data_IF_162888383510
#
_entry.id   IF_162888383510
#
_cell.length_a   1.000
_cell.length_b   1.000
_cell.length_c   1.000
_cell.angle_alpha   90.00
_cell.angle_beta   90.00
_cell.angle_gamma   90.00
#
_symmetry.space_group_name_H-M   'P 1'
#
loop_
_entity.id
_entity.type
_entity.pdbx_description
1 polymer ?
#
# COMPACT_ATOMS: atom_id res chain seq x y z
N UNK A 1 4.45 -58.95 -41.33
CA UNK A 1 4.67 -59.04 -39.64
C UNK A 1 4.72 -57.51 -39.30
N UNK A 2 3.84 -57.16 -38.33
CA UNK A 2 4.13 -55.97 -37.21
C UNK A 2 4.47 -55.22 -37.62
N UNK A 3 3.68 -53.66 -38.00
CA UNK A 3 4.14 -52.63 -37.56
C UNK A 3 4.40 -51.95 -36.66
N UNK A 4 5.48 -51.87 -35.60
CA UNK A 4 5.59 -51.16 -34.30
C UNK A 4 5.39 -49.59 -34.35
N UNK A 5 4.19 -49.62 -33.60
CA UNK A 5 3.70 -48.31 -33.18
C UNK A 5 4.36 -47.67 -32.61
N UNK A 6 5.26 -46.34 -32.23
CA UNK A 6 6.01 -45.86 -30.69
C UNK A 6 5.12 -44.73 -30.83
N UNK A 7 4.69 -44.93 -30.01
CA UNK A 7 3.57 -43.72 -29.01
C UNK A 7 4.48 -42.98 -28.23
N UNK A 8 4.81 -41.88 -28.85
CA UNK A 8 5.74 -40.63 -28.17
C UNK A 8 4.54 -40.14 -26.84
N UNK A 9 4.77 -40.74 -25.84
CA UNK A 9 4.24 -39.49 -24.41
C UNK A 9 4.87 -38.45 -24.34
N UNK A 10 4.53 -37.96 -24.80
CA UNK A 10 5.25 -36.20 -24.29
C UNK A 10 4.74 -35.96 -22.85
N UNK A 11 5.46 -35.83 -21.80
CA UNK A 11 5.25 -35.27 -20.84
C UNK A 11 5.44 -34.36 -20.94
N UNK A 12 4.32 -33.53 -20.90
CA UNK A 12 3.95 -32.09 -20.55
C UNK A 12 4.33 -31.82 -19.13
N UNK A 13 6.15 -31.58 -18.63
CA UNK A 13 6.39 -31.12 -17.89
C UNK A 13 5.74 -29.84 -17.62
N UNK A 14 4.68 -29.71 -17.06
CA UNK A 14 4.09 -28.22 -16.21
C UNK A 14 5.06 -27.71 -15.26
N UNK A 15 5.93 -26.88 -16.06
CA UNK A 15 6.92 -25.66 -15.47
C UNK A 15 5.81 -24.79 -14.66
N UNK A 16 5.59 -25.40 -13.20
CA UNK A 16 5.56 -24.12 -12.19
C UNK A 16 5.44 -22.78 -12.66
N UNK A 17 5.43 -21.81 -13.05
CA UNK A 17 6.05 -20.67 -13.20
C UNK A 17 6.34 -20.04 -12.21
N UNK A 18 7.46 -19.82 -11.51
CA UNK A 18 7.46 -19.24 -10.25
C UNK A 18 7.56 -17.72 -10.18
N UNK A 19 6.64 -17.21 -9.62
CA UNK A 19 5.90 -15.60 -9.96
C UNK A 19 7.45 -14.66 -9.79
N UNK A 20 7.46 -14.06 -11.07
CA UNK A 20 8.70 -13.10 -10.78
C UNK A 20 8.11 -12.36 -10.05
N UNK A 21 8.76 -11.96 -8.84
CA UNK A 21 8.76 -11.16 -7.55
C UNK A 21 9.96 -10.66 -7.19
N UNK A 22 9.73 -9.08 -7.48
CA UNK A 22 11.20 -8.30 -7.43
C UNK A 22 10.22 -7.17 -6.10
N UNK A 23 11.75 -7.36 -5.58
CA UNK A 23 11.68 -5.63 -4.21
C UNK A 23 11.88 -4.09 -5.31
N UNK A 24 11.02 -3.60 -5.06
CA UNK A 24 10.51 -2.28 -5.25
C UNK A 24 11.22 -1.35 -3.95
N UNK A 25 10.81 -1.24 -2.92
CA UNK A 25 11.35 -0.27 -1.52
C UNK A 25 11.35 -0.72 -0.72
N UNK A 26 11.70 -0.18 0.50
CA UNK A 26 10.99 -0.42 1.99
C UNK A 26 11.16 1.48 2.21
N UNK A 27 10.15 1.57 2.72
CA UNK A 27 10.10 3.34 2.87
C UNK A 27 9.83 3.16 4.81
N UNK A 28 10.01 4.69 5.28
CA UNK A 28 9.79 5.34 6.57
C UNK A 28 8.97 6.35 6.25
N UNK A 29 7.76 6.35 7.17
CA UNK A 29 6.98 7.46 6.36
C UNK A 29 6.74 8.54 7.63
N UNK A 30 7.01 9.75 7.56
CA UNK A 30 6.35 10.25 8.66
C UNK A 30 5.32 11.45 8.00
N UNK A 31 4.12 11.94 8.93
CA UNK A 31 3.08 12.44 9.02
C UNK A 31 3.53 13.91 8.86
N UNK A 32 2.92 14.53 7.87
CA UNK A 32 3.61 16.16 7.36
C UNK A 32 2.42 16.78 7.62
N UNK A 33 0.93 16.34 7.71
CA UNK A 33 -0.57 17.25 7.59
C UNK A 33 -1.55 16.29 7.61
N UNK A 34 -2.82 16.88 8.87
CA UNK A 34 -3.81 16.39 8.48
C UNK A 34 -4.83 17.43 7.83
N UNK A 35 -5.56 16.39 6.93
CA UNK A 35 -6.27 17.44 6.17
C UNK A 35 -7.86 16.92 6.67
N UNK A 36 -8.78 17.27 7.45
CA UNK A 36 -9.91 17.11 7.98
C UNK A 36 -11.56 16.86 7.04
N UNK A 37 -11.72 15.73 6.79
CA UNK A 37 -13.23 15.94 5.81
C UNK A 37 -14.44 16.91 6.17
N UNK A 38 -14.28 16.80 7.45
CA UNK A 38 -15.54 17.74 8.14
C UNK A 38 -15.34 18.32 9.34
N UNK A 39 -14.90 19.76 9.70
CA UNK A 39 -14.65 20.48 11.13
C UNK A 39 -13.79 19.57 11.83
N UNK A 40 -12.39 19.59 11.92
CA UNK A 40 -11.13 20.00 12.64
C UNK A 40 -9.89 20.56 11.88
N UNK A 41 -9.31 21.47 12.36
CA UNK A 41 -7.84 21.89 11.59
C UNK A 41 -7.03 21.25 12.99
N UNK A 42 -6.44 19.91 12.43
CA UNK A 42 -5.25 19.65 13.92
C UNK A 42 -3.88 18.94 12.97
N UNK A 43 -2.99 19.21 13.93
CA UNK A 43 -1.67 18.86 13.05
C UNK A 43 -1.66 17.51 13.17
N UNK A 44 -0.94 16.96 12.21
CA UNK A 44 -0.60 15.60 11.81
C UNK A 44 0.53 14.85 13.12
N UNK A 45 0.68 15.56 14.49
CA UNK A 45 1.74 15.75 15.09
C UNK A 45 2.19 13.54 15.20
N UNK A 46 1.54 12.83 15.32
CA UNK A 46 1.90 11.54 15.48
C UNK A 46 1.85 10.39 14.67
N UNK A 47 2.02 10.46 13.11
CA UNK A 47 1.65 9.71 12.13
C UNK A 47 3.19 9.28 11.61
N UNK A 48 3.32 8.17 11.84
CA UNK A 48 4.39 7.07 11.41
C UNK A 48 3.93 5.86 10.17
N UNK A 49 4.27 5.54 9.08
CA UNK A 49 4.15 4.57 8.57
C UNK A 49 5.63 4.04 8.25
N UNK A 50 5.64 2.61 8.25
CA UNK A 50 6.56 1.54 7.41
C UNK A 50 5.92 0.67 6.35
N UNK A 51 6.56 1.31 5.16
CA UNK A 51 5.86 0.24 3.97
C UNK A 51 7.32 -0.62 3.24
N UNK A 52 7.04 -2.28 3.02
CA UNK A 52 7.93 -2.38 2.07
C UNK A 52 7.08 -2.77 1.08
N UNK A 53 7.41 -2.83 -0.18
CA UNK A 53 6.86 -2.75 -1.73
C UNK A 53 7.54 -3.83 -2.57
N UNK A 54 6.88 -4.25 -2.86
CA UNK A 54 6.99 -5.79 -4.27
C UNK A 54 6.59 -5.42 -5.84
N UNK A 55 7.22 -5.78 -6.60
CA UNK A 55 5.78 -6.27 -7.54
C UNK A 55 6.22 -7.74 -7.56
N UNK A 56 4.96 -8.36 -8.20
CA UNK A 56 4.94 -9.91 -8.38
C UNK A 56 3.84 -9.70 -9.51
N UNK A 57 4.64 -10.32 -10.71
CA UNK A 57 3.99 -10.51 -11.79
C UNK A 57 3.17 -9.05 -12.83
N UNK A 58 4.11 -7.68 -12.25
CA UNK A 58 3.66 -6.76 -12.92
C UNK A 58 2.72 -6.07 -11.49
N UNK A 59 2.09 -6.70 -10.80
CA UNK A 59 1.75 -5.89 -9.74
C UNK A 59 2.03 -5.26 -8.38
N UNK A 60 1.84 -4.13 -8.26
CA UNK A 60 2.57 -3.71 -7.20
C UNK A 60 1.57 -3.95 -5.86
N UNK A 61 2.33 -4.63 -4.87
CA UNK A 61 2.09 -4.96 -3.51
C UNK A 61 2.69 -4.31 -2.04
N UNK A 62 1.71 -4.30 -1.19
CA UNK A 62 2.27 -4.02 0.04
C UNK A 62 2.82 -5.09 0.63
N UNK A 63 4.22 -5.33 0.68
CA UNK A 63 4.36 -6.97 1.11
C UNK A 63 4.25 -7.06 2.78
N UNK A 64 4.90 -5.79 3.78
CA UNK A 64 4.92 -5.29 4.71
C UNK A 64 4.44 -3.86 5.22
N UNK A 65 3.58 -4.19 5.64
CA UNK A 65 3.43 -2.46 6.53
C UNK A 65 2.92 -2.30 8.10
N UNK A 66 3.48 -1.34 8.38
CA UNK A 66 2.82 -1.13 10.08
C UNK A 66 3.05 0.53 10.15
N UNK A 67 2.75 0.39 11.39
CA UNK A 67 2.84 2.06 12.26
C UNK A 67 1.37 2.51 13.17
N UNK A 68 1.52 3.84 12.77
CA UNK A 68 0.24 4.44 13.73
C UNK A 68 -0.29 5.67 12.91
N UNK A 69 -1.63 5.73 12.97
CA UNK A 69 -1.64 7.15 13.22
C UNK A 69 -2.66 8.15 14.07
N UNK A 70 -1.84 8.95 14.40
CA UNK A 70 -3.00 9.76 15.30
C UNK A 70 -3.17 11.22 15.18
N UNK A 71 -4.16 11.73 14.73
CA UNK A 71 -4.41 12.95 14.16
C UNK A 71 -6.16 12.88 14.37
N UNK A 72 -6.31 14.72 14.31
CA UNK A 72 -7.46 14.95 14.98
C UNK A 72 -8.59 14.09 16.36
N UNK A 73 -7.52 13.45 17.14
CA UNK A 73 -8.62 12.36 17.95
C UNK A 73 -8.40 11.19 17.73
N UNK A 74 -8.44 11.28 16.42
CA UNK A 74 -8.38 9.49 15.74
C UNK A 74 -7.09 9.28 16.34
N UNK A 75 -6.98 7.55 17.18
CA UNK A 75 -5.88 7.20 16.97
C UNK A 75 -5.91 5.61 16.28
N UNK A 76 -4.98 5.05 15.35
CA UNK A 76 -5.08 3.67 14.93
C UNK A 76 -3.60 3.16 14.46
N UNK A 77 -3.17 1.77 14.45
CA UNK A 77 -2.59 0.88 14.74
C UNK A 77 -2.84 0.06 13.29
N UNK A 78 -1.82 0.10 12.54
CA UNK A 78 -1.40 -0.91 11.21
C UNK A 78 -0.46 -1.49 11.11
N UNK A 79 -0.67 -3.18 10.81
CA UNK A 79 -0.22 -3.80 10.64
C UNK A 79 -0.71 -4.73 9.36
N UNK A 80 -0.02 -5.60 8.64
CA UNK A 80 -0.45 -6.67 7.72
C UNK A 80 0.59 -6.55 6.60
N UNK A 81 0.14 -7.53 5.66
CA UNK A 81 1.17 -7.83 4.47
C UNK A 81 0.06 -8.33 2.96
N UNK A 82 1.33 -8.25 2.48
CA UNK A 82 0.10 -8.59 0.63
C UNK A 82 -0.94 -8.19 0.34
N UNK A 83 -0.80 -6.73 0.62
CA UNK A 83 -1.97 -5.87 -0.22
C UNK A 83 -1.79 -5.59 -1.64
N UNK A 84 -2.21 -6.09 -1.95
CA UNK A 84 -2.02 -5.65 -3.72
C UNK A 84 -2.83 -4.48 -4.16
N UNK A 85 -2.32 -3.61 -5.30
CA UNK A 85 -2.99 -2.31 -5.34
C UNK A 85 -4.25 -2.53 -6.44
N UNK A 86 -5.17 -1.84 -6.23
CA UNK A 86 -6.11 -1.67 -6.64
C UNK A 86 -6.42 -0.55 -7.71
N UNK A 87 -6.82 -0.59 -8.49
CA UNK A 87 -6.73 0.70 -9.77
C UNK A 87 -8.16 1.39 -9.38
N UNK A 88 -8.37 2.75 -9.65
CA UNK A 88 -8.95 4.15 -9.76
C UNK A 88 -10.35 3.68 -10.35
N UNK A 89 -11.54 3.54 -9.63
CA UNK A 89 -13.08 3.60 -10.32
C UNK A 89 -13.86 4.91 -10.52
N UNK A 90 -12.88 5.98 -10.01
CA UNK A 90 -13.71 7.33 -10.06
C UNK A 90 -12.69 8.36 -10.43
N UNK A 91 -13.21 9.44 -11.27
CA UNK A 91 -12.25 10.74 -11.33
C UNK A 91 -11.38 11.26 -10.90
N UNK A 92 -10.50 10.96 -11.14
CA UNK A 92 -8.62 10.53 -9.79
C UNK A 92 -8.54 11.90 -9.87
N UNK A 93 -8.21 12.40 -8.39
CA UNK A 93 -7.59 13.33 -7.74
C UNK A 93 -6.28 12.33 -7.68
N UNK A 94 -5.58 11.25 -7.93
CA UNK A 94 -4.98 10.69 -7.67
C UNK A 94 -4.06 10.20 -8.67
N UNK A 95 -3.47 11.12 -9.78
CA UNK A 95 -3.63 10.19 -11.30
C UNK A 95 -1.88 9.43 -11.63
N UNK A 96 -0.66 9.97 -10.15
CA UNK A 96 -0.03 9.23 -10.29
C UNK A 96 0.59 8.57 -9.24
N UNK A 97 -0.64 7.79 -8.45
CA UNK A 97 -0.18 7.00 -7.58
C UNK A 97 -0.85 5.55 -7.96
N UNK A 98 -0.04 4.53 -6.87
CA UNK A 98 -0.42 3.07 -6.71
C UNK A 98 -1.89 3.34 -5.42
N UNK A 99 -2.49 2.68 -5.57
CA UNK A 99 -3.58 2.66 -4.31
C UNK A 99 -3.67 0.99 -4.02
N UNK A 100 -4.18 1.44 -2.38
CA UNK A 100 -4.46 -0.01 -1.53
C UNK A 100 -5.35 0.39 -0.58
N UNK A 101 -6.50 -0.54 -1.67
CA UNK A 101 -7.58 -0.66 -0.86
C UNK A 101 -7.18 -1.10 0.19
N UNK A 102 -8.37 -1.26 1.34
CA UNK A 102 -8.59 -1.77 2.75
C UNK A 102 -7.53 -1.89 3.60
N UNK A 103 -6.76 -0.64 3.23
CA UNK A 103 -5.52 -0.50 4.54
C UNK A 103 -6.34 -0.09 5.43
N UNK A 104 -6.77 -0.76 6.47
CA UNK A 104 -7.53 -0.57 6.89
C UNK A 104 -6.65 -0.60 8.92
N UNK A 105 -6.78 0.22 9.85
CA UNK A 105 -6.42 -0.27 10.88
C UNK A 105 -6.55 -1.55 11.90
N UNK A 106 -5.62 -1.88 12.38
CA UNK A 106 -5.65 -3.39 13.12
C UNK A 106 -6.34 -3.13 14.73
N UNK A 107 -6.14 -2.33 14.86
CA UNK A 107 -6.94 -1.48 16.20
C UNK A 107 -6.77 0.28 15.85
N UNK A 108 -8.04 0.65 16.80
CA UNK A 108 -8.37 1.77 16.70
C UNK A 108 -8.64 1.90 18.38
N UNK A 109 -8.20 3.35 18.85
CA UNK A 109 -8.84 3.71 20.29
C UNK A 109 -10.05 4.97 19.77
N UNK A 110 -10.96 5.40 20.81
CA UNK A 110 -11.79 6.09 20.52
C UNK A 110 -12.89 5.33 20.68
N UNK A 111 -14.54 5.36 20.84
CA UNK A 111 -15.64 4.52 20.67
C UNK A 111 -15.85 4.47 19.46
N UNK A 112 -14.98 4.38 18.31
CA UNK A 112 -15.93 4.18 16.99
C UNK A 112 -15.43 2.80 16.53
N UNK A 113 -16.31 2.65 15.62
CA UNK A 113 -16.36 1.46 14.71
C UNK A 113 -15.32 0.73 14.00
N UNK A 114 -13.89 1.57 14.45
CA UNK A 114 -12.68 0.94 13.20
C UNK A 114 -12.16 2.43 12.76
N UNK A 115 -11.23 2.75 11.97
CA UNK A 115 -10.49 3.36 11.36
C UNK A 115 -10.40 2.80 9.96
N UNK A 116 -10.84 2.92 8.64
CA UNK A 116 -10.60 2.13 7.08
C UNK A 116 -10.22 3.27 5.77
N UNK A 117 -9.81 2.75 4.86
CA UNK A 117 -9.97 3.52 3.64
C UNK A 117 -8.63 3.14 3.09
N UNK A 118 -8.18 4.05 2.60
CA UNK A 118 -6.77 3.11 0.98
C UNK A 118 -5.74 4.41 1.39
N UNK A 119 -4.39 3.50 1.41
CA UNK A 119 -3.03 4.59 1.25
C UNK A 119 -3.16 4.48 -0.17
N UNK A 120 -2.53 5.73 -0.40
CA UNK A 120 -2.06 5.98 -2.05
C UNK A 120 -0.66 6.26 -1.52
N UNK A 121 0.14 6.04 -2.50
CA UNK A 121 1.72 5.98 -2.77
C UNK A 121 2.25 6.41 -4.00
N UNK A 122 2.97 7.57 -4.11
CA UNK A 122 3.49 8.39 -5.73
C UNK A 122 4.19 7.14 -6.49
N UNK A 123 3.88 7.10 -7.77
CA UNK A 123 4.36 6.03 -8.57
C UNK A 123 5.84 6.26 -8.69
N UNK A 124 6.44 7.48 -8.31
CA UNK A 124 7.99 7.78 -8.32
C UNK A 124 8.80 6.93 -7.40
N UNK A 125 8.26 5.83 -6.23
CA UNK A 125 8.75 4.67 -5.97
C UNK A 125 10.05 4.44 -6.25
N UNK A 126 9.88 4.21 -7.80
CA UNK A 126 10.66 3.46 -8.60
C UNK A 126 11.58 4.15 -8.75
N UNK A 127 11.29 5.43 -8.98
CA UNK A 127 12.92 6.13 -8.88
C UNK A 127 13.66 6.47 -7.24
N UNK A 128 13.20 5.73 -6.80
CA UNK A 128 13.88 5.55 -5.36
C UNK A 128 15.22 4.67 -5.20
N UNK A 129 14.70 3.70 -6.10
CA UNK A 129 15.86 2.95 -6.48
C UNK A 129 17.58 3.12 -6.60
N UNK A 130 16.58 3.95 -7.48
CA UNK A 130 18.18 4.66 -8.61
C UNK A 130 19.02 5.82 -7.95
N UNK A 131 18.65 6.49 -6.28
CA UNK A 131 18.28 7.37 -5.64
C UNK A 131 18.54 9.16 -6.63
N UNK A 132 17.79 9.00 -7.94
CA UNK A 132 17.46 10.30 -8.42
C UNK A 132 16.02 10.73 -7.61
N UNK A 133 15.42 10.07 -6.67
CA UNK A 133 14.18 10.31 -5.66
C UNK A 133 14.65 10.40 -4.09
N UNK A 134 14.56 10.98 -3.65
CA UNK A 134 15.06 10.80 -2.01
C UNK A 134 14.13 10.79 -1.16
N UNK A 135 12.77 11.22 -1.33
CA UNK A 135 11.85 11.53 -0.78
C UNK A 135 10.00 11.43 -1.87
N UNK A 136 9.11 10.60 -1.56
CA UNK A 136 8.13 10.64 -2.56
C UNK A 136 6.68 10.34 -1.27
N UNK A 137 5.40 11.43 -1.76
CA UNK A 137 4.17 11.29 -0.99
C UNK A 137 3.43 10.14 -0.88
N UNK A 138 3.00 10.10 -0.29
CA UNK A 138 1.89 8.60 0.61
C UNK A 138 0.46 10.00 1.02
N UNK A 139 -0.69 9.40 0.94
CA UNK A 139 -1.70 10.13 1.57
C UNK A 139 -2.27 8.93 2.04
N UNK A 140 -2.96 8.40 3.29
CA UNK A 140 -3.78 7.92 3.82
C UNK A 140 -5.36 8.22 3.80
N UNK A 141 -6.14 7.79 2.77
CA UNK A 141 -7.65 8.69 2.93
C UNK A 141 -8.45 7.54 3.70
N UNK A 142 -8.82 8.41 4.91
CA UNK A 142 -10.03 7.43 5.54
C UNK A 142 -11.43 7.80 6.30
N UNK A 143 -12.26 6.68 6.57
CA UNK A 143 -13.09 7.29 7.62
C UNK A 143 -12.86 6.33 8.73
N UNK A 144 -13.65 7.24 9.94
CA UNK A 144 -13.25 6.92 11.28
C UNK A 144 -15.12 6.68 11.59
N UNK A 145 -15.35 5.52 12.09
CA UNK A 145 -16.80 5.26 12.31
C UNK A 145 -17.87 5.77 11.92
N UNK A 146 -19.12 6.39 12.36
CA UNK A 146 -19.84 7.03 11.51
C UNK A 146 -19.51 8.49 11.06
N UNK A 147 -18.36 8.70 11.14
CA UNK A 147 -18.09 10.20 10.39
C UNK A 147 -16.66 10.54 9.48
N UNK A 148 -16.95 11.13 8.58
CA UNK A 148 -16.16 11.70 7.61
C UNK A 148 -14.97 12.05 8.31
N UNK A 149 -14.00 10.81 7.60
CA UNK A 149 -12.46 10.51 8.20
C UNK A 149 -12.37 11.98 7.54
N UNK A 150 -10.79 11.68 7.32
CA UNK A 150 -9.80 13.18 6.65
C UNK A 150 -8.74 11.98 5.87
N UNK A 151 -7.53 12.81 5.63
CA UNK A 151 -6.36 12.50 4.92
C UNK A 151 -5.14 12.99 5.74
N UNK A 152 -4.59 12.14 6.03
CA UNK A 152 -3.37 11.86 6.40
C UNK A 152 -1.98 11.81 5.23
N UNK A 153 -0.92 13.36 5.24
CA UNK A 153 -0.38 13.30 3.91
C UNK A 153 1.22 13.01 4.53
N UNK A 154 1.60 12.18 4.28
CA UNK A 154 3.26 11.41 4.78
C UNK A 154 4.26 11.99 3.76
N UNK A 155 5.08 12.19 4.13
CA UNK A 155 6.69 12.27 3.32
C UNK A 155 7.72 10.84 3.63
N UNK A 156 7.70 10.28 2.54
CA UNK A 156 8.23 8.84 2.54
C UNK A 156 9.63 9.02 1.86
N UNK A 157 10.55 8.41 3.10
CA UNK A 157 11.95 8.37 2.90
C UNK A 157 12.41 6.39 2.90
N UNK A 158 13.60 6.31 1.90
CA UNK A 158 14.36 5.27 2.27
C UNK A 158 14.62 4.60 3.69
N UNK A 159 13.87 3.57 3.98
CA UNK A 159 14.77 3.13 5.02
C UNK A 159 15.88 2.69 4.83
N UNK A 160 16.96 2.46 6.18
CA UNK A 160 18.10 2.13 5.45
C UNK A 160 18.61 0.43 6.57
#
# INVERSE_FOLDING_TARGET
>A
MKKLLVVLFLMAAGLAQAANREFVVSLECKGTAFRPGSFQEGLGDSAALFLSIVNIDGKIQLEEYGGNVYSGGYYGIFHGKDLVEKPFQRASKYKNHYRFQDFDAAFTAGAESGMWGYLVVNKDIHKMRDSSVKEVDAHYVFQAGDHMGGTVDFACSRSW
#
